data_IF_627428387677
#
_entry.id   IF_627428387677
#
_cell.length_a   1.000
_cell.length_b   1.000
_cell.length_c   1.000
_cell.angle_alpha   90.00
_cell.angle_beta   90.00
_cell.angle_gamma   90.00
#
_symmetry.space_group_name_H-M   'P 1'
#
loop_
_entity.id
_entity.type
_entity.pdbx_description
1 polymer ?
#
# COMPACT_ATOMS: atom_id res chain seq x y z
N UNK A 1 32.57 -19.97 0.23
CA UNK A 1 32.19 -19.08 0.86
C UNK A 1 32.69 -17.74 0.06
N UNK A 2 32.18 -16.59 0.39
CA UNK A 2 32.23 -15.33 -0.19
C UNK A 2 33.38 -14.58 0.88
N UNK A 3 34.57 -14.28 0.20
CA UNK A 3 35.25 -13.77 1.46
C UNK A 3 35.63 -12.03 0.76
N UNK A 4 34.91 -11.17 1.15
CA UNK A 4 34.60 -10.11 1.14
C UNK A 4 35.95 -9.19 2.32
N UNK A 5 36.19 -7.88 1.14
CA UNK A 5 37.21 -7.01 1.71
C UNK A 5 36.04 -5.94 2.74
N UNK A 6 36.21 -6.03 4.24
CA UNK A 6 35.59 -5.56 5.16
C UNK A 6 35.14 -4.07 4.79
N UNK A 7 33.88 -3.22 4.72
CA UNK A 7 34.09 -1.69 4.11
C UNK A 7 33.80 -1.21 2.99
N UNK A 8 33.75 -2.41 1.91
CA UNK A 8 33.66 -2.78 0.47
C UNK A 8 31.86 -2.50 0.72
N UNK A 9 31.66 -1.61 -0.50
CA UNK A 9 30.20 -1.73 -1.19
C UNK A 9 29.75 -3.40 -1.11
N UNK A 10 30.67 -4.31 -1.85
CA UNK A 10 29.91 -5.57 -1.58
C UNK A 10 29.91 -6.38 -0.09
N UNK A 11 30.59 -5.55 0.78
CA UNK A 11 30.42 -6.82 1.84
C UNK A 11 29.30 -5.91 2.73
N UNK A 12 28.95 -4.79 2.39
CA UNK A 12 27.60 -4.18 2.81
C UNK A 12 26.39 -4.47 2.09
N UNK A 13 26.61 -4.87 0.92
CA UNK A 13 25.60 -5.29 0.10
C UNK A 13 24.92 -6.87 0.29
N UNK A 14 26.05 -7.27 0.63
CA UNK A 14 26.05 -8.81 1.25
C UNK A 14 25.84 -9.06 2.83
N UNK A 15 25.91 -8.11 3.42
CA UNK A 15 25.33 -7.78 4.82
C UNK A 15 23.97 -7.63 4.92
N UNK A 16 23.46 -6.30 3.74
CA UNK A 16 22.09 -6.20 3.92
C UNK A 16 21.47 -7.58 3.41
N UNK A 17 21.48 -7.96 2.50
CA UNK A 17 20.65 -9.27 2.09
C UNK A 17 20.63 -10.37 2.91
N UNK A 18 21.84 -10.72 3.86
CA UNK A 18 21.60 -11.65 4.80
C UNK A 18 20.69 -10.78 5.87
N UNK A 19 20.77 -9.60 6.49
CA UNK A 19 20.00 -9.51 7.27
C UNK A 19 18.26 -9.49 6.75
N UNK A 20 18.21 -9.03 5.51
CA UNK A 20 16.95 -9.40 4.81
C UNK A 20 16.98 -10.82 4.75
N UNK A 21 17.35 -11.81 4.90
CA UNK A 21 17.23 -13.28 4.67
C UNK A 21 15.63 -13.59 4.69
N UNK A 22 15.00 -13.39 6.25
CA UNK A 22 13.81 -13.80 6.49
C UNK A 22 12.63 -13.45 5.53
N UNK A 23 12.40 -12.08 5.24
CA UNK A 23 11.89 -11.61 4.51
C UNK A 23 12.04 -11.92 2.89
N UNK A 24 13.25 -11.92 2.42
CA UNK A 24 13.50 -12.74 1.12
C UNK A 24 13.04 -14.06 0.74
N UNK A 25 13.31 -14.82 2.27
CA UNK A 25 12.54 -16.04 2.11
C UNK A 25 11.52 -16.81 2.16
N UNK A 26 10.51 -15.59 2.93
CA UNK A 26 9.00 -15.88 2.92
C UNK A 26 8.04 -16.59 2.40
N UNK A 27 8.51 -16.27 0.69
CA UNK A 27 7.71 -17.17 -0.26
C UNK A 27 7.60 -18.59 -0.03
N UNK A 28 9.17 -18.92 0.68
CA UNK A 28 9.01 -20.83 1.14
C UNK A 28 7.96 -21.00 2.25
N UNK A 29 7.29 -19.99 2.57
CA UNK A 29 6.53 -20.59 3.84
C UNK A 29 4.92 -20.22 3.61
N UNK A 30 5.01 -19.46 2.64
CA UNK A 30 3.64 -19.25 1.80
C UNK A 30 3.56 -18.74 0.45
N UNK A 31 3.04 -20.27 -0.21
CA UNK A 31 3.24 -20.11 -1.62
C UNK A 31 2.00 -19.01 -2.43
N UNK A 32 1.21 -17.99 -1.39
CA UNK A 32 0.85 -16.90 -2.02
C UNK A 32 1.24 -16.12 -1.60
N UNK A 33 2.66 -15.85 -1.33
CA UNK A 33 3.71 -14.70 -1.75
C UNK A 33 4.62 -14.57 -2.88
N UNK A 34 4.52 -14.11 -3.45
CA UNK A 34 5.41 -13.78 -4.78
C UNK A 34 7.23 -14.04 -4.39
N UNK A 35 7.39 -14.52 -5.65
CA UNK A 35 9.24 -15.00 -5.43
C UNK A 35 9.86 -13.67 -5.56
N UNK A 36 9.03 -12.81 -6.81
CA UNK A 36 9.26 -10.95 -7.18
C UNK A 36 8.17 -10.21 -6.05
N UNK A 37 8.97 -8.85 -6.24
CA UNK A 37 8.38 -7.80 -5.66
C UNK A 37 8.26 -7.15 -6.81
N UNK A 38 7.88 -7.55 -8.25
CA UNK A 38 7.58 -6.77 -9.30
C UNK A 38 6.27 -6.30 -9.56
N UNK A 39 5.39 -7.15 -8.65
CA UNK A 39 3.90 -6.45 -8.26
C UNK A 39 3.84 -5.30 -7.70
N UNK A 40 4.35 -5.48 -6.35
CA UNK A 40 4.29 -3.94 -5.85
C UNK A 40 5.02 -2.81 -6.31
N UNK A 41 6.30 -2.78 -7.41
CA UNK A 41 7.15 -2.18 -7.85
C UNK A 41 6.08 -1.57 -9.07
N UNK A 42 5.62 -2.44 -9.35
CA UNK A 42 4.51 -1.91 -10.42
C UNK A 42 3.36 -1.20 -10.06
N UNK A 43 2.55 -1.24 -8.92
CA UNK A 43 1.53 -0.38 -7.97
C UNK A 43 1.75 0.96 -7.46
N UNK A 44 3.25 0.58 -7.02
CA UNK A 44 3.88 2.33 -6.75
C UNK A 44 4.32 3.03 -7.97
N UNK A 45 4.70 2.31 -9.09
CA UNK A 45 5.27 3.35 -10.04
C UNK A 45 4.49 4.24 -10.52
N UNK A 46 3.05 4.51 -10.71
CA UNK A 46 2.53 5.24 -10.88
C UNK A 46 2.59 6.79 -10.27
N UNK A 47 2.59 6.51 -8.71
CA UNK A 47 2.87 7.25 -7.40
C UNK A 47 3.88 8.33 -7.90
N UNK A 48 5.17 7.21 -8.14
CA UNK A 48 6.63 7.62 -8.35
C UNK A 48 7.05 8.39 -9.58
N UNK A 49 6.62 8.35 -10.51
CA UNK A 49 6.40 9.11 -12.02
C UNK A 49 5.73 10.60 -11.37
N UNK A 50 4.29 9.97 -10.78
CA UNK A 50 3.80 11.66 -10.65
C UNK A 50 4.51 12.47 -9.82
N UNK A 51 4.83 12.29 -8.77
CA UNK A 51 5.72 13.21 -7.62
C UNK A 51 6.72 13.97 -8.47
N UNK A 52 7.20 13.40 -9.58
CA UNK A 52 7.86 13.96 -10.41
C UNK A 52 7.79 15.17 -10.93
N UNK A 53 7.03 15.50 -11.47
CA UNK A 53 5.52 16.23 -12.10
C UNK A 53 4.83 17.21 -11.18
N UNK A 54 4.63 16.88 -9.84
CA UNK A 54 4.00 17.80 -9.08
C UNK A 54 4.92 18.90 -8.67
N UNK A 55 4.89 19.75 -8.61
CA UNK A 55 5.97 21.22 -9.03
C UNK A 55 5.51 21.35 -7.19
N UNK A 56 4.64 21.26 -6.94
CA UNK A 56 4.78 22.11 -5.05
C UNK A 56 4.32 20.60 -4.02
N UNK A 57 4.46 19.47 -4.29
CA UNK A 57 4.42 18.65 -3.51
C UNK A 57 5.92 18.43 -2.52
N UNK A 58 6.07 19.12 -2.23
CA UNK A 58 7.74 19.25 -1.22
C UNK A 58 7.63 19.10 -0.12
N UNK A 59 6.51 18.91 0.74
CA UNK A 59 6.86 18.72 2.33
C UNK A 59 6.27 17.31 2.22
N UNK A 60 6.99 16.90 4.01
CA UNK A 60 7.23 15.71 4.60
C UNK A 60 5.00 15.42 4.34
N UNK A 61 4.78 16.32 5.17
CA UNK A 61 3.36 16.23 5.41
C UNK A 61 2.44 15.94 4.48
N UNK A 62 3.24 17.12 3.21
CA UNK A 62 2.50 16.36 1.92
C UNK A 62 2.24 15.37 1.05
N UNK A 63 3.60 14.21 1.22
CA UNK A 63 3.89 13.17 0.88
C UNK A 63 3.24 11.99 1.40
N UNK A 64 3.37 12.55 3.24
CA UNK A 64 2.64 11.41 3.62
C UNK A 64 1.19 11.83 3.52
N UNK A 65 0.07 12.82 3.52
CA UNK A 65 -1.28 13.13 3.17
C UNK A 65 -1.23 11.86 1.68
N UNK A 66 -0.39 12.14 0.59
CA UNK A 66 -0.43 11.51 -0.38
C UNK A 66 -0.52 10.22 -0.58
N UNK A 67 0.85 9.58 0.17
CA UNK A 67 1.03 7.61 0.48
C UNK A 67 -0.31 7.56 1.20
N UNK A 68 -0.91 8.43 2.01
CA UNK A 68 -2.30 7.64 2.77
C UNK A 68 -3.43 7.54 1.39
N UNK A 69 -3.74 8.36 0.85
CA UNK A 69 -4.78 8.47 0.25
C UNK A 69 -4.56 7.61 -1.05
N UNK A 70 -3.11 7.55 -1.52
CA UNK A 70 -2.82 6.69 -3.02
C UNK A 70 -2.88 4.89 -2.00
N UNK A 71 -2.86 4.56 -0.68
CA UNK A 71 -2.88 3.64 -0.38
C UNK A 71 -4.16 2.73 -0.17
N UNK A 72 -5.18 4.36 0.04
CA UNK A 72 -6.92 3.66 0.11
C UNK A 72 -7.05 3.57 -1.23
N UNK A 73 -6.87 4.29 -2.14
CA UNK A 73 -7.54 3.87 -3.55
C UNK A 73 -6.60 2.86 -4.23
N UNK A 74 -5.62 2.48 -4.15
CA UNK A 74 -4.88 0.85 -4.19
C UNK A 74 -5.58 0.18 -3.92
N UNK A 75 -5.73 -0.15 -2.62
CA UNK A 75 -6.68 -0.88 -1.96
C UNK A 75 -7.61 -1.02 -2.35
N UNK A 76 -8.76 -0.26 -2.65
CA UNK A 76 -10.16 -0.14 -3.36
C UNK A 76 -9.82 -0.68 -4.54
N UNK A 77 -8.91 -0.22 -5.58
CA UNK A 77 -8.61 -1.42 -6.90
C UNK A 77 -8.33 -2.42 -6.57
N UNK A 78 -7.28 -2.93 -5.25
CA UNK A 78 -7.25 -4.71 -5.13
C UNK A 78 -8.98 -5.19 -4.67
N UNK A 79 -9.31 -4.77 -3.97
CA UNK A 79 -10.52 -5.08 -3.88
C UNK A 79 -11.86 -5.00 -4.91
N UNK A 80 -11.39 -4.48 -6.36
CA UNK A 80 -12.01 -4.83 -7.81
C UNK A 80 -13.27 -3.82 -7.37
N UNK A 81 -13.34 -2.32 -6.02
CA UNK A 81 -13.89 -1.32 -6.02
C UNK A 81 -14.06 -0.03 -6.91
N UNK A 82 -15.20 0.20 -7.22
CA UNK A 82 -15.11 1.69 -8.02
C UNK A 82 -14.46 2.69 -7.45
N UNK A 83 -13.50 3.01 -7.12
CA UNK A 83 -12.38 3.76 -6.46
C UNK A 83 -12.94 5.27 -6.53
N UNK A 84 -13.89 6.32 -7.39
CA UNK A 84 -14.71 7.28 -7.40
C UNK A 84 -15.56 7.32 -6.05
N UNK A 85 -16.62 5.78 -6.44
CA UNK A 85 -17.88 5.76 -5.51
C UNK A 85 -17.63 5.79 -4.08
N UNK A 86 -16.53 4.84 -4.12
CA UNK A 86 -15.99 4.57 -2.40
C UNK A 86 -15.23 5.49 -1.76
N UNK A 87 -14.70 6.63 -2.65
CA UNK A 87 -13.96 7.61 -1.90
C UNK A 87 -15.26 8.93 -1.80
N UNK A 88 -15.78 8.97 -2.40
CA UNK A 88 -17.41 9.68 -1.97
C UNK A 88 -18.10 9.05 -0.81
N UNK A 89 -17.89 7.74 -0.41
CA UNK A 89 -19.07 7.18 0.52
C UNK A 89 -18.60 7.21 1.59
N UNK A 90 -16.73 6.62 1.55
CA UNK A 90 -16.26 7.37 2.63
C UNK A 90 -16.19 8.49 3.35
N UNK A 91 -15.93 9.78 2.35
CA UNK A 91 -15.65 10.74 2.62
C UNK A 91 -17.06 11.80 3.28
N UNK A 92 -17.80 11.04 2.90
CA UNK A 92 -19.48 11.63 3.02
C UNK A 92 -20.17 11.61 4.80
N UNK A 93 -19.47 9.87 4.69
CA UNK A 93 -20.68 9.03 5.97
C UNK A 93 -19.38 8.96 7.06
N UNK A 94 -17.73 8.41 6.63
CA UNK A 94 -17.06 8.19 7.58
C UNK A 94 -16.82 9.86 8.63
N UNK A 95 -16.86 10.89 8.94
CA UNK A 95 -17.03 11.81 9.66
C UNK A 95 -18.14 11.54 10.78
N UNK A 96 -18.91 11.09 10.28
CA UNK A 96 -20.55 11.06 10.91
C UNK A 96 -20.21 9.91 12.07
N UNK A 97 -19.66 8.72 12.12
CA UNK A 97 -19.44 7.99 12.83
C UNK A 97 -17.90 7.98 13.92
N UNK A 98 -18.16 7.62 15.43
CA UNK A 98 -16.69 7.80 16.31
C UNK A 98 -16.77 6.17 16.39
N UNK A 99 -15.82 6.52 15.00
CA UNK A 99 -14.44 5.26 15.04
C UNK A 99 -13.77 5.20 16.09
N UNK A 100 -13.58 6.42 17.09
CA UNK A 100 -12.25 6.37 17.95
C UNK A 100 -12.93 5.85 19.09
N UNK A 101 -14.23 6.00 19.79
CA UNK A 101 -14.57 5.39 20.84
C UNK A 101 -15.02 3.83 20.58
N UNK A 102 -15.79 3.45 19.28
CA UNK A 102 -16.15 2.19 18.71
C UNK A 102 -14.93 1.85 17.39
N UNK A 103 -13.90 1.45 17.53
CA UNK A 103 -12.85 0.78 15.94
C UNK A 103 -13.83 0.09 15.34
N UNK A 104 -14.70 -0.66 15.79
CA UNK A 104 -14.87 -2.41 15.15
C UNK A 104 -16.14 -1.05 13.97
N UNK A 105 -16.89 -0.28 14.06
CA UNK A 105 -17.22 0.56 13.01
C UNK A 105 -16.62 0.71 11.40
N UNK A 106 -15.21 0.78 11.64
CA UNK A 106 -14.75 1.08 10.26
C UNK A 106 -14.54 -0.13 9.64
N UNK A 107 -14.65 -1.14 10.27
CA UNK A 107 -14.99 -2.57 9.60
C UNK A 107 -15.83 -2.68 8.27
N UNK A 108 -17.26 -1.87 8.72
CA UNK A 108 -17.98 -1.72 7.58
C UNK A 108 -17.74 -1.22 6.72
N UNK A 109 -16.74 -0.12 6.66
CA UNK A 109 -16.46 0.94 5.43
C UNK A 109 -14.71 0.65 4.93
N UNK A 110 -14.36 -0.84 5.29
CA UNK A 110 -13.87 -1.47 4.27
C UNK A 110 -13.68 -1.95 3.19
N UNK A 111 -12.87 -1.53 2.18
CA UNK A 111 -13.52 -2.20 0.61
C UNK A 111 -13.38 -3.91 0.90
N UNK A 112 -13.23 -4.51 2.09
CA UNK A 112 -14.00 -5.98 1.54
C UNK A 112 -15.27 -5.89 2.30
N UNK A 113 -15.76 -5.17 3.09
CA UNK A 113 -17.27 -5.52 3.56
C UNK A 113 -18.52 -5.56 2.82
N UNK A 114 -18.92 -6.43 3.01
CA UNK A 114 -19.85 -6.52 2.55
C UNK A 114 -21.34 -5.51 2.73
N UNK A 115 -21.23 -4.77 3.77
CA UNK A 115 -21.98 -3.66 3.89
C UNK A 115 -21.65 -2.64 2.97
N UNK A 116 -21.02 -2.47 2.44
CA UNK A 116 -20.66 -1.56 1.25
C UNK A 116 -21.54 -1.11 0.38
N UNK A 117 -21.85 0.05 -0.23
CA UNK A 117 -23.36 0.42 -1.20
C UNK A 117 -23.30 -0.45 -1.96
N UNK A 118 -24.47 -0.80 -3.18
CA UNK A 118 -24.07 -1.73 -4.38
C UNK A 118 -23.42 -0.69 -5.31
N UNK A 119 -23.45 0.72 -5.65
CA UNK A 119 -23.09 1.54 -6.46
C UNK A 119 -21.33 1.99 -5.84
N UNK A 120 -21.30 1.43 -4.97
CA UNK A 120 -19.50 1.41 -4.74
C UNK A 120 -18.78 0.24 -5.50
N UNK A 121 -19.80 -0.87 -6.01
CA UNK A 121 -18.89 -1.92 -6.59
C UNK A 121 -19.18 -1.55 -8.08
N UNK A 122 -17.85 -2.50 -9.02
CA UNK A 122 -17.84 -2.15 -10.06
C UNK A 122 -19.14 -3.18 -10.66
N UNK A 123 -19.95 -1.94 -11.43
CA UNK A 123 -21.49 -3.15 -11.87
C UNK A 123 -20.96 -3.77 -13.21
N UNK A 124 -20.59 -4.89 -13.28
CA UNK A 124 -20.20 -5.87 -14.26
C UNK A 124 -20.20 -5.34 -15.56
#
# INVERSE_FOLDING_TARGET
TVNVLQGSKLAEAITYSVNQKASLSAFLEDGRIELSNNRAENKIRPFVIGRKGWLFSDTTKGAKASAIVYSIVETAKANKINVYMFLFYIFSKLPGIDFKANPSLLEDFMPWSQKLPDYCRNNQ
#
